data_IF_131260013875
#
_entry.id   IF_131260013875
#
_cell.length_a   1.000
_cell.length_b   1.000
_cell.length_c   1.000
_cell.angle_alpha   90.00
_cell.angle_beta   90.00
_cell.angle_gamma   90.00
#
_symmetry.space_group_name_H-M   'P 1'
#
loop_
_entity.id
_entity.type
_entity.pdbx_description
1 polymer ?
#
# COMPACT_ATOMS: atom_id res chain seq x y z
N UNK A 1 10.55 11.31 21.66
CA UNK A 1 9.60 10.41 21.31
C UNK A 1 10.07 9.46 20.87
N UNK A 2 9.63 7.83 20.51
CA UNK A 2 10.05 6.59 19.75
C UNK A 2 9.27 6.15 18.48
N UNK A 3 10.11 6.02 17.49
CA UNK A 3 9.66 5.87 16.38
C UNK A 3 8.99 4.28 16.68
N UNK A 4 7.25 3.97 15.93
CA UNK A 4 7.18 2.95 16.11
C UNK A 4 6.68 1.94 14.58
N UNK A 5 7.61 0.89 14.71
CA UNK A 5 7.27 0.15 13.25
C UNK A 5 6.42 -0.98 13.58
N UNK A 6 5.47 -1.05 12.36
CA UNK A 6 4.44 -2.12 12.80
C UNK A 6 4.39 -3.16 11.47
N UNK A 7 4.64 -4.66 11.94
CA UNK A 7 4.68 -5.80 11.24
C UNK A 7 3.73 -6.57 11.06
N UNK A 8 3.44 -7.16 9.71
CA UNK A 8 2.36 -8.29 9.22
C UNK A 8 2.94 -9.63 9.98
N UNK A 9 1.56 -10.92 9.68
CA UNK A 9 1.96 -11.60 10.28
C UNK A 9 3.28 -12.72 9.61
N UNK A 10 3.24 -12.00 8.50
CA UNK A 10 4.41 -12.83 7.62
C UNK A 10 6.18 -12.20 7.93
N UNK A 11 6.02 -10.69 9.41
CA UNK A 11 7.19 -10.20 9.43
C UNK A 11 7.59 -8.99 8.24
N UNK A 12 6.24 -8.64 7.50
CA UNK A 12 6.25 -7.85 6.25
C UNK A 12 6.19 -6.78 7.18
N UNK A 13 6.97 -5.12 6.96
CA UNK A 13 6.87 -3.77 7.39
C UNK A 13 5.39 -3.42 6.97
N UNK A 14 4.50 -2.96 7.67
CA UNK A 14 3.51 -2.28 7.12
C UNK A 14 3.09 -0.71 7.84
N UNK A 15 3.92 -0.62 8.82
CA UNK A 15 3.89 0.90 8.70
C UNK A 15 4.96 1.06 10.13
N UNK A 16 5.14 2.69 9.60
CA UNK A 16 5.96 3.20 10.57
C UNK A 16 5.76 4.77 10.95
N UNK A 17 5.68 4.71 12.05
CA UNK A 17 4.73 6.11 12.96
C UNK A 17 6.03 6.88 13.60
N UNK A 18 6.63 7.98 12.78
CA UNK A 18 7.83 8.83 13.20
C UNK A 18 6.90 10.34 13.96
N UNK A 19 7.28 10.66 15.14
CA UNK A 19 6.65 11.90 15.98
C UNK A 19 6.68 12.89 14.88
N UNK A 20 8.20 12.94 13.86
CA UNK A 20 8.63 14.62 13.49
C UNK A 20 7.84 14.56 11.87
N UNK A 21 7.86 13.56 10.88
CA UNK A 21 7.64 13.16 9.91
C UNK A 21 6.12 12.53 9.70
N UNK A 22 5.57 12.20 10.42
CA UNK A 22 4.06 11.75 10.48
C UNK A 22 4.09 9.84 10.08
N UNK A 23 3.12 9.23 9.96
CA UNK A 23 2.76 8.18 9.55
C UNK A 23 2.78 7.34 8.38
N UNK A 24 3.79 6.58 7.76
CA UNK A 24 3.61 6.54 6.27
C UNK A 24 3.47 4.75 6.36
N UNK A 25 2.37 4.47 5.52
CA UNK A 25 2.23 2.98 5.77
C UNK A 25 2.00 2.16 4.46
N UNK A 26 2.25 0.57 4.10
CA UNK A 26 2.46 0.07 3.40
C UNK A 26 1.36 -1.23 3.22
N UNK A 27 0.78 -1.39 2.05
CA UNK A 27 0.17 -2.83 1.92
C UNK A 27 0.72 -3.59 0.79
N UNK A 28 0.05 -5.10 0.92
CA UNK A 28 0.89 -6.35 0.43
C UNK A 28 0.08 -7.40 -0.01
N UNK A 29 0.08 -7.37 -1.27
CA UNK A 29 -0.60 -8.89 -1.54
C UNK A 29 0.06 -9.94 -1.27
N UNK A 30 -0.45 -11.33 -1.17
CA UNK A 30 -0.08 -12.75 -0.86
C UNK A 30 1.24 -12.79 -1.18
N UNK A 31 1.54 -12.63 -2.66
CA UNK A 31 2.96 -12.97 -3.15
C UNK A 31 3.86 -12.25 -2.20
N UNK A 32 3.33 -10.90 -2.04
CA UNK A 32 4.83 -10.53 -1.01
C UNK A 32 4.99 -8.65 -1.65
N UNK A 33 4.34 -8.59 -3.20
CA UNK A 33 4.19 -7.48 -3.82
C UNK A 33 3.76 -6.19 -3.30
N UNK A 34 4.05 -4.68 -3.20
CA UNK A 34 3.64 -4.05 -2.36
C UNK A 34 2.07 -3.51 -3.53
N UNK A 35 1.35 -3.39 -3.07
CA UNK A 35 0.47 -2.67 -3.65
C UNK A 35 -0.43 -1.15 -3.55
N UNK A 36 -0.03 -0.86 -2.49
CA UNK A 36 0.28 0.42 -2.28
C UNK A 36 0.95 1.03 -1.19
N UNK A 37 1.28 2.31 -1.32
CA UNK A 37 2.02 3.00 -0.01
C UNK A 37 1.06 4.62 -0.12
N UNK A 38 1.07 4.78 1.50
CA UNK A 38 0.76 6.23 1.93
C UNK A 38 1.41 6.77 2.69
N UNK A 39 1.68 8.07 2.71
CA UNK A 39 2.54 8.80 3.53
C UNK A 39 1.75 9.95 4.31
N UNK A 40 2.32 10.92 5.23
CA UNK A 40 1.45 11.28 6.55
C UNK A 40 0.54 12.65 5.27
N UNK A 41 1.63 13.15 3.96
CA UNK A 41 0.97 14.05 3.68
C UNK A 41 0.51 13.38 2.25
N UNK A 42 0.41 12.23 2.15
CA UNK A 42 -0.78 11.43 1.26
C UNK A 42 -2.04 11.54 1.94
N UNK A 43 -1.86 10.78 3.21
CA UNK A 43 -3.19 10.45 4.23
C UNK A 43 -3.90 12.00 4.35
N UNK A 44 -3.45 13.32 4.45
CA UNK A 44 -4.09 14.50 4.50
C UNK A 44 -4.93 14.88 3.65
N UNK A 45 -4.25 14.41 2.40
CA UNK A 45 -5.22 14.30 1.28
C UNK A 45 -6.28 13.41 0.83
N UNK A 46 -6.32 12.10 1.57
CA UNK A 46 -7.12 10.89 1.44
C UNK A 46 -6.59 10.23 0.29
N UNK A 47 -5.19 10.60 -0.33
CA UNK A 47 -4.38 9.53 -1.59
C UNK A 47 -3.55 8.82 -1.20
N UNK A 48 -3.48 7.70 -2.21
CA UNK A 48 -2.50 6.48 -2.51
C UNK A 48 -1.59 6.14 -3.25
N UNK A 49 -0.30 6.39 -3.20
CA UNK A 49 0.39 5.47 -4.88
C UNK A 49 -0.02 4.16 -4.56
N UNK A 50 -0.01 3.35 -5.80
CA UNK A 50 -0.78 2.31 -5.84
C UNK A 50 0.25 1.50 -6.89
N UNK A 51 0.59 0.27 -7.01
CA UNK A 51 1.24 -0.57 -7.64
C UNK A 51 0.36 -1.41 -8.33
N UNK A 52 0.90 -1.92 -9.89
CA UNK A 52 0.11 -3.02 -10.53
C UNK A 52 1.24 -3.67 -11.20
N UNK A 53 1.49 -5.12 -10.72
CA UNK A 53 2.33 -5.76 -11.20
C UNK A 53 1.97 -6.80 -12.21
N UNK A 54 2.68 -7.43 -13.18
CA UNK A 54 2.87 -8.11 -13.90
C UNK A 54 3.66 -9.48 -14.13
N UNK A 55 3.33 -10.62 -13.51
CA UNK A 55 4.96 -11.61 -13.38
C UNK A 55 5.99 -11.31 -12.79
N UNK A 56 6.08 -10.61 -11.39
CA UNK A 56 6.54 -9.61 -10.96
C UNK A 56 7.26 -8.59 -11.36
N UNK A 57 7.11 -8.25 -12.18
CA UNK A 57 7.42 -6.82 -13.04
C UNK A 57 6.34 -5.58 -12.83
N UNK A 58 7.06 -4.81 -12.35
CA UNK A 58 6.37 -3.64 -12.00
C UNK A 58 5.67 -2.64 -13.25
N UNK A 59 3.99 -2.79 -13.35
CA UNK A 59 3.87 -2.34 -14.38
C UNK A 59 3.06 -0.83 -14.62
N UNK A 60 2.81 -0.29 -13.19
CA UNK A 60 1.95 0.87 -13.19
C UNK A 60 2.43 1.49 -12.01
N UNK A 61 2.61 2.24 -11.73
CA UNK A 61 2.20 3.47 -10.29
C UNK A 61 1.23 4.60 -10.59
N UNK A 62 0.64 4.88 -9.93
CA UNK A 62 -1.30 5.58 -10.08
C UNK A 62 -1.09 6.03 -8.50
N UNK A 63 -0.87 7.54 -8.56
CA UNK A 63 -1.21 8.78 -7.29
C UNK A 63 -2.50 9.15 -7.53
N UNK A 64 -3.79 8.51 -8.23
CA UNK A 64 -5.24 9.18 -8.56
C UNK A 64 -5.84 9.48 -7.26
N UNK A 65 -6.13 10.59 -7.04
CA UNK A 65 -7.02 10.86 -5.66
C UNK A 65 -8.39 9.90 -5.43
N UNK A 66 -8.41 9.05 -4.59
CA UNK A 66 -9.46 8.45 -4.54
C UNK A 66 -10.68 7.98 -5.14
N UNK A 67 -10.37 7.20 -6.37
CA UNK A 67 -11.99 7.14 -6.66
C UNK A 67 -11.32 5.21 -6.97
N UNK A 68 -12.60 4.13 -6.11
CA UNK A 68 -12.88 2.76 -6.75
C UNK A 68 -11.42 1.81 -5.59
N UNK A 69 -12.00 2.02 -4.15
CA UNK A 69 -11.45 0.85 -3.57
C UNK A 69 -12.57 -0.37 -3.31
N UNK A 70 -13.55 -0.80 -4.06
CA UNK A 70 -14.72 -1.35 -4.51
C UNK A 70 -14.45 -2.19 -5.35
N UNK A 71 -14.34 -3.30 -6.19
CA UNK A 71 -14.89 -4.36 -6.64
C UNK A 71 -14.19 -5.18 -6.79
N UNK A 72 -12.61 -5.19 -7.16
CA UNK A 72 -12.37 -6.55 -7.72
C UNK A 72 -11.34 -7.18 -7.06
N UNK A 73 -11.92 -7.81 -6.33
CA UNK A 73 -10.95 -9.51 -5.72
C UNK A 73 -11.90 -10.33 -6.46
N UNK A 74 -12.63 -10.03 -7.64
CA UNK A 74 -13.18 -11.10 -8.68
C UNK A 74 -12.91 -10.35 -9.93
N UNK A 75 -11.41 -11.35 -10.35
CA UNK A 75 -11.34 -11.57 -11.98
C UNK A 75 -10.12 -12.75 -11.61
N UNK A 76 -10.06 -13.79 -11.28
CA UNK A 76 -9.53 -15.23 -11.48
C UNK A 76 -10.08 -15.95 -11.20
N UNK A 77 -11.58 -16.40 -12.52
CA UNK A 77 -12.11 -16.82 -12.76
C UNK A 77 -12.00 -17.03 -14.22
N UNK A 78 -11.30 -17.51 -14.58
CA UNK A 78 -10.65 -18.21 -16.11
C UNK A 78 -10.74 -19.77 -15.87
N UNK A 79 -12.23 -20.53 -16.50
CA UNK A 79 -12.05 -21.82 -17.34
C UNK A 79 -11.55 -21.78 -18.67
#
# INVERSE_FOLDING_TARGET
MKDTITYDSYGRRVAIDNPDTGKTQWWYDDAGNMIARQTANLQKKNQYIRYSYRYHQLKMIDNSKNDVMNQNNRLFNII
#
